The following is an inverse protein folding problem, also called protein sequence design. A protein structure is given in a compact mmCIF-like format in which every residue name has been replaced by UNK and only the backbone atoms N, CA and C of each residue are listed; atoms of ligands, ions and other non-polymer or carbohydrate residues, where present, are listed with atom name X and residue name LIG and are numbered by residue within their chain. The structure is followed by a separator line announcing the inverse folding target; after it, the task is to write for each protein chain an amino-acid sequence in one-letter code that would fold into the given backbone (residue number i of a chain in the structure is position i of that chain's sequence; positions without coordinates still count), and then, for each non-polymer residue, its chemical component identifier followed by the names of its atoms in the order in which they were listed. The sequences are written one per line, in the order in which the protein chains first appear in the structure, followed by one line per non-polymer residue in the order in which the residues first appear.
data_IF_174894858760
#
_entry.id   IF_174894858760
#
_cell.length_a   1.000
_cell.length_b   1.000
_cell.length_c   1.000
_cell.angle_alpha   90.00
_cell.angle_beta   90.00
_cell.angle_gamma   90.00
#
_symmetry.space_group_name_H-M   'P 1'
#
loop_
_entity.id
_entity.type
_entity.pdbx_description
1 polymer ?
#
# COMPACT_ATOMS: atom_id res chain seq x y z
N UNK A 1 8.33 0.69 -30.10
CA UNK A 1 7.44 -0.42 -29.30
C UNK A 1 6.77 0.62 -28.60
N UNK A 2 5.17 0.91 -28.35
CA UNK A 2 4.61 1.61 -27.55
C UNK A 2 3.72 1.38 -26.94
N UNK A 3 3.65 1.54 -25.59
CA UNK A 3 2.77 1.11 -24.77
C UNK A 3 1.98 2.19 -24.95
N UNK A 4 0.23 1.90 -25.21
CA UNK A 4 -1.12 2.73 -25.54
C UNK A 4 -1.76 2.83 -25.05
N UNK A 5 -2.85 3.39 -24.29
CA UNK A 5 -3.94 3.13 -23.21
C UNK A 5 -4.97 4.17 -22.79
N UNK A 6 -5.75 4.24 -22.02
CA UNK A 6 -6.94 4.87 -21.68
C UNK A 6 -7.23 5.00 -20.68
N UNK A 7 -7.10 5.91 -19.59
CA UNK A 7 -7.29 5.95 -17.83
C UNK A 7 -8.90 6.67 -17.72
N UNK A 8 -9.54 5.94 -17.29
CA UNK A 8 -10.85 6.17 -16.69
C UNK A 8 -10.82 6.00 -14.92
N UNK A 9 -11.76 7.07 -14.48
CA UNK A 9 -12.48 7.19 -13.61
C UNK A 9 -13.51 6.54 -13.21
N UNK A 10 -14.20 6.01 -12.37
CA UNK A 10 -15.16 5.03 -12.12
C UNK A 10 -16.36 6.06 -11.48
N UNK A 11 -17.84 5.98 -11.96
CA UNK A 11 -18.16 7.08 -11.60
C UNK A 11 -19.14 6.81 -10.56
N UNK A 12 -19.73 5.43 -10.86
CA UNK A 12 -20.55 4.67 -10.27
C UNK A 12 -20.31 3.12 -10.19
N UNK A 13 -19.69 3.04 -9.37
CA UNK A 13 -19.04 1.87 -8.86
C UNK A 13 -19.98 0.67 -8.62
N UNK A 14 -21.39 0.60 -8.37
CA UNK A 14 -21.74 -0.29 -8.58
C UNK A 14 -22.83 -1.07 -9.51
N UNK A 15 -22.48 -0.35 -10.28
CA UNK A 15 -22.59 -0.54 -11.98
C UNK A 15 -21.91 -0.49 -12.81
N UNK A 16 -20.98 -0.12 -12.26
CA UNK A 16 -19.13 -0.86 -12.97
C UNK A 16 -19.04 -2.29 -12.60
N UNK A 17 -19.05 -2.51 -11.28
CA UNK A 17 -19.07 -3.61 -10.76
C UNK A 17 -20.53 -5.33 -11.57
N UNK A 18 -21.41 -4.59 -11.05
CA UNK A 18 -22.25 -5.33 -11.86
C UNK A 18 -22.39 -5.93 -13.47
N UNK A 19 -21.39 -4.61 -14.53
CA UNK A 19 -21.43 -5.07 -15.75
C UNK A 19 -19.91 -5.70 -15.90
N UNK A 20 -18.83 -5.18 -14.73
CA UNK A 20 -17.46 -5.31 -15.58
C UNK A 20 -17.25 -6.63 -14.99
N UNK A 21 -17.38 -6.60 -13.24
CA UNK A 21 -17.01 -7.91 -12.56
C UNK A 21 -17.73 -8.72 -12.92
N UNK A 22 -18.80 -8.49 -12.25
CA UNK A 22 -19.75 -9.54 -12.08
C UNK A 22 -20.02 -10.55 -13.58
N UNK A 23 -20.09 -9.78 -15.01
CA UNK A 23 -20.81 -10.48 -16.16
C UNK A 23 -19.89 -9.97 -17.20
N UNK A 24 -18.25 -9.88 -17.17
CA UNK A 24 -17.31 -9.69 -17.96
C UNK A 24 -17.73 -8.81 -19.51
N UNK A 25 -18.28 -7.70 -18.97
CA UNK A 25 -18.72 -6.83 -20.16
C UNK A 25 -18.26 -5.90 -20.21
N UNK A 26 -17.51 -5.09 -21.33
CA UNK A 26 -17.61 -3.57 -21.21
C UNK A 26 -17.91 -2.98 -20.37
N UNK A 27 -17.48 -2.09 -19.70
CA UNK A 27 -18.45 -0.75 -18.58
C UNK A 27 -18.92 -0.24 -19.32
N UNK A 28 -20.32 0.55 -19.00
CA UNK A 28 -21.13 1.60 -19.32
C UNK A 28 -20.01 2.46 -19.45
N UNK A 29 -20.16 3.56 -20.29
CA UNK A 29 -20.05 4.99 -20.82
C UNK A 29 -20.47 5.98 -19.47
N UNK A 30 -21.98 5.50 -18.70
CA UNK A 30 -22.25 6.38 -17.77
C UNK A 30 -21.93 6.20 -16.36
N UNK A 31 -20.81 4.89 -16.13
CA UNK A 31 -20.29 4.27 -15.08
C UNK A 31 -18.99 4.57 -14.81
N UNK A 32 -18.61 5.62 -16.49
CA UNK A 32 -16.97 5.72 -16.21
C UNK A 32 -16.77 7.01 -16.50
N UNK A 33 -15.75 7.60 -16.18
CA UNK A 33 -15.08 8.68 -17.05
C UNK A 33 -13.75 9.06 -17.47
N UNK A 34 -13.23 9.64 -18.54
CA UNK A 34 -12.17 9.75 -18.67
C UNK A 34 -11.27 10.87 -17.74
N UNK A 35 -9.91 10.15 -17.51
CA UNK A 35 -9.27 11.24 -16.63
C UNK A 35 -8.48 11.96 -17.35
N UNK A 36 -8.48 13.07 -17.81
CA UNK A 36 -7.51 14.07 -18.11
C UNK A 36 -6.61 14.46 -17.53
N UNK A 37 -5.46 14.40 -18.10
CA UNK A 37 -4.28 15.40 -17.12
C UNK A 37 -3.53 15.05 -16.15
N UNK A 38 -4.18 13.49 -16.49
CA UNK A 38 -3.72 12.26 -15.76
C UNK A 38 -2.30 12.06 -16.06
N UNK A 39 -1.85 11.46 -14.53
CA UNK A 39 0.21 10.92 -15.23
C UNK A 39 0.08 9.50 -15.62
N UNK A 40 0.76 9.11 -16.35
CA UNK A 40 1.37 7.76 -16.49
C UNK A 40 2.83 7.27 -16.80
N UNK A 41 3.31 6.15 -15.79
CA UNK A 41 4.70 6.34 -15.87
C UNK A 41 4.89 4.73 -16.03
N UNK A 42 6.60 4.24 -16.59
CA UNK A 42 7.01 3.12 -15.97
C UNK A 42 7.77 3.13 -15.17
N UNK A 43 7.65 2.41 -14.01
CA UNK A 43 8.76 1.77 -13.22
C UNK A 43 9.14 0.27 -12.87
N UNK A 44 10.53 0.41 -12.73
CA UNK A 44 11.62 -1.05 -12.95
C UNK A 44 10.63 -1.92 -11.52
N UNK A 45 10.17 -3.03 -11.88
CA UNK A 45 10.53 -4.27 -11.44
C UNK A 45 11.07 -4.56 -10.55
N UNK A 46 11.38 -5.66 -9.31
CA UNK A 46 12.19 -6.09 -8.44
C UNK A 46 12.88 -6.50 -9.12
N UNK A 47 14.61 -6.71 -9.15
CA UNK A 47 15.60 -7.03 -9.80
C UNK A 47 15.90 -6.36 -11.13
N UNK A 48 15.45 -5.90 -11.43
CA UNK A 48 16.02 -4.83 -12.56
C UNK A 48 17.43 -4.28 -12.56
N UNK A 49 18.05 -4.27 -13.16
CA UNK A 49 19.56 -3.52 -13.11
C UNK A 49 19.04 -1.68 -13.23
N UNK A 50 19.82 -1.72 -12.43
CA UNK A 50 19.60 0.48 -12.63
C UNK A 50 20.06 1.17 -13.28
N UNK A 51 20.65 0.68 -14.47
CA UNK A 51 21.26 1.09 -15.69
C UNK A 51 20.67 1.55 -16.70
N UNK A 52 19.64 1.15 -17.12
CA UNK A 52 18.83 1.23 -18.40
C UNK A 52 17.90 2.45 -18.05
N UNK A 53 17.22 3.35 -19.14
CA UNK A 53 17.08 4.98 -18.99
C UNK A 53 15.69 3.93 -18.87
N UNK A 54 14.25 4.31 -18.04
CA UNK A 54 13.11 4.54 -18.57
C UNK A 54 12.33 5.48 -19.16
N UNK A 55 10.95 5.86 -19.97
CA UNK A 55 10.63 6.61 -20.41
C UNK A 55 10.49 7.54 -19.99
N UNK A 56 10.40 8.89 -19.85
CA UNK A 56 9.73 10.10 -19.03
C UNK A 56 8.26 9.66 -18.59
N UNK A 57 7.60 10.05 -17.21
CA UNK A 57 6.09 10.06 -17.78
C UNK A 57 5.39 11.02 -18.34
N UNK A 58 4.62 10.26 -19.34
CA UNK A 58 3.62 11.23 -19.65
C UNK A 58 1.82 11.38 -19.17
N UNK A 59 1.25 12.31 -19.95
CA UNK A 59 0.36 12.83 -19.60
C UNK A 59 -0.89 12.01 -20.64
N UNK A 60 -2.28 12.10 -19.52
CA UNK A 60 -3.17 11.41 -20.62
C UNK A 60 -4.03 13.06 -21.26
N UNK A 61 -4.63 12.94 -22.48
CA UNK A 61 -4.92 14.01 -22.97
C UNK A 61 -5.96 14.08 -22.82
N UNK A 62 -7.47 15.22 -23.10
CA UNK A 62 -8.94 15.12 -23.60
C UNK A 62 -9.63 14.05 -23.29
N UNK A 63 -9.06 12.88 -24.32
CA UNK A 63 -9.92 11.78 -24.10
C UNK A 63 -9.11 10.74 -23.24
N UNK A 64 -8.51 11.37 -22.42
CA UNK A 64 -7.92 10.12 -21.16
C UNK A 64 -6.46 9.24 -21.63
N UNK A 65 -6.42 9.43 -23.06
CA UNK A 65 -5.46 8.67 -24.07
C UNK A 65 -3.88 8.59 -23.24
N UNK A 66 -3.33 7.90 -23.28
CA UNK A 66 -1.60 7.96 -22.69
C UNK A 66 -0.88 7.28 -23.84
N UNK A 67 0.05 7.29 -24.08
CA UNK A 67 1.37 6.79 -25.00
C UNK A 67 2.67 6.96 -24.19
N UNK A 68 3.42 5.95 -24.31
CA UNK A 68 4.91 5.34 -23.75
C UNK A 68 5.47 4.86 -24.23
N UNK A 69 6.54 5.70 -25.25
CA UNK A 69 7.47 5.12 -25.85
C UNK A 69 8.46 4.10 -25.19
N UNK A 70 8.24 3.22 -25.84
CA UNK A 70 9.56 1.83 -25.23
C UNK A 70 10.68 1.26 -25.77
N UNK A 71 10.85 1.84 -27.11
CA UNK A 71 11.58 1.21 -28.13
C UNK A 71 13.27 1.81 -27.12
N UNK A 72 13.27 2.43 -26.10
CA UNK A 72 14.49 2.30 -25.24
C UNK A 72 14.59 1.65 -23.49
N UNK A 73 13.54 0.85 -23.44
CA UNK A 73 13.36 0.29 -22.46
C UNK A 73 13.97 -1.10 -22.67
N UNK A 74 14.51 -1.65 -21.98
CA UNK A 74 15.35 -3.20 -22.01
C UNK A 74 14.43 -3.92 -21.66
N UNK A 75 14.66 -5.17 -22.19
CA UNK A 75 13.43 -6.72 -21.96
C UNK A 75 13.70 -7.06 -20.43
N UNK A 76 13.38 -6.11 -19.48
CA UNK A 76 13.94 -6.18 -18.26
C UNK A 76 12.21 -6.21 -17.55
N UNK A 77 11.51 -6.83 -16.51
CA UNK A 77 10.35 -6.69 -15.75
C UNK A 77 9.93 -5.27 -15.59
N UNK A 78 8.41 -4.95 -15.75
CA UNK A 78 8.48 -2.99 -15.25
C UNK A 78 6.63 -3.02 -14.95
N UNK A 79 6.21 -2.34 -14.25
CA UNK A 79 5.16 -1.72 -13.83
C UNK A 79 4.93 -0.72 -14.26
N UNK A 80 3.25 -0.26 -14.85
CA UNK A 80 2.53 0.77 -14.93
C UNK A 80 2.40 1.24 -13.94
N UNK A 81 2.47 2.81 -13.59
CA UNK A 81 1.87 3.46 -12.29
C UNK A 81 1.01 4.60 -12.74
N UNK A 82 0.03 4.93 -12.26
CA UNK A 82 -1.04 6.22 -12.80
C UNK A 82 -1.59 6.85 -11.61
N UNK A 83 -1.62 8.18 -11.60
CA UNK A 83 -1.93 8.97 -11.10
C UNK A 83 -2.54 10.02 -11.26
N UNK A 84 -3.18 11.03 -10.52
CA UNK A 84 -3.29 12.41 -11.51
C UNK A 84 -3.42 13.97 -10.62
N UNK A 85 -2.78 13.48 -9.47
CA UNK A 85 -2.07 15.26 -8.86
C UNK A 85 -0.90 15.25 -10.00
N UNK A 86 -0.36 16.63 -10.43
CA UNK A 86 0.31 17.43 -11.08
C UNK A 86 1.95 16.82 -10.40
N UNK A 87 2.00 16.57 -9.17
CA UNK A 87 3.12 16.33 -8.32
C UNK A 87 3.67 14.45 -8.59
N UNK A 88 4.25 14.17 -9.11
CA UNK A 88 4.26 12.77 -9.52
C UNK A 88 4.30 11.64 -8.28
N UNK A 89 4.71 12.24 -7.20
CA UNK A 89 5.26 11.96 -6.16
C UNK A 89 4.14 11.43 -4.89
N UNK A 90 3.21 12.36 -5.16
CA UNK A 90 2.00 12.39 -3.95
C UNK A 90 0.93 11.80 -4.40
N UNK A 91 0.89 11.18 -5.08
CA UNK A 91 -0.57 10.48 -5.65
C UNK A 91 -0.99 9.36 -6.90
N UNK A 92 0.03 8.21 -6.14
CA UNK A 92 -0.67 6.98 -6.70
C UNK A 92 -1.38 6.41 -6.93
N UNK A 93 -2.62 6.21 -7.69
CA UNK A 93 -3.59 5.44 -8.12
C UNK A 93 -3.76 4.03 -8.34
N UNK A 94 -3.02 3.84 -9.21
CA UNK A 94 -2.70 2.67 -9.64
C UNK A 94 -1.56 2.04 -9.88
N UNK A 95 -1.59 0.65 -9.55
CA UNK A 95 -0.14 0.21 -9.60
C UNK A 95 -0.66 -1.20 -10.88
N UNK A 96 0.23 -1.77 -11.68
CA UNK A 96 0.06 -2.86 -12.33
C UNK A 96 1.24 -3.62 -11.77
N UNK A 97 1.07 -5.28 -11.48
CA UNK A 97 1.71 -6.39 -11.73
C UNK A 97 3.21 -5.89 -12.22
N UNK A 98 4.32 -6.56 -12.24
CA UNK A 98 5.11 -6.85 -12.88
C UNK A 98 5.11 -6.94 -14.33
N UNK A 99 5.21 -6.74 -15.71
CA UNK A 99 5.15 -7.39 -16.90
C UNK A 99 6.73 -7.08 -17.50
N UNK A 100 7.29 -7.37 -18.40
CA UNK A 100 8.20 -8.06 -19.30
C UNK A 100 7.54 -6.56 -21.13
N UNK A 101 8.25 -5.80 -21.62
CA UNK A 101 7.97 -4.52 -22.27
C UNK A 101 7.14 -5.12 -23.09
N UNK A 102 7.72 -6.20 -24.02
CA UNK A 102 7.29 -6.87 -24.74
C UNK A 102 5.26 -7.61 -24.82
N UNK A 103 5.26 -7.74 -23.67
CA UNK A 103 3.91 -8.31 -23.67
C UNK A 103 2.71 -7.13 -23.51
N UNK A 104 3.30 -5.46 -23.50
CA UNK A 104 2.78 -4.13 -23.48
C UNK A 104 1.73 -3.46 -24.98
N UNK A 105 3.03 -4.29 -25.76
CA UNK A 105 2.50 -3.67 -26.92
C UNK A 105 1.32 -4.10 -27.91
N UNK A 106 1.11 -5.44 -27.47
CA UNK A 106 -0.03 -6.28 -28.25
C UNK A 106 -1.22 -5.60 -28.13
N UNK A 107 -2.02 -5.25 -27.41
CA UNK A 107 -3.40 -4.57 -26.69
C UNK A 107 -3.53 -2.80 -26.11
N UNK A 108 -4.25 -2.13 -26.20
CA UNK A 108 -4.54 -0.78 -25.90
C UNK A 108 -4.79 -1.19 -24.83
N UNK A 109 -4.48 -0.47 -23.54
CA UNK A 109 -4.39 -0.44 -22.06
C UNK A 109 -5.27 -0.14 -21.58
N UNK A 110 -6.84 -0.90 -21.08
CA UNK A 110 -7.74 0.28 -20.62
C UNK A 110 -7.48 -0.18 -18.97
N UNK A 111 -7.61 1.55 -18.16
CA UNK A 111 -6.87 1.17 -16.42
C UNK A 111 -8.36 2.02 -16.05
N UNK A 112 -9.03 1.67 -15.46
CA UNK A 112 -10.59 1.75 -14.56
C UNK A 112 -9.80 2.25 -13.20
N UNK A 113 -9.77 3.36 -12.72
CA UNK A 113 -9.76 3.52 -10.91
C UNK A 113 -10.88 3.93 -10.26
N UNK A 114 -11.23 3.52 -8.93
CA UNK A 114 -12.43 3.92 -8.13
C UNK A 114 -11.45 4.26 -7.05
N UNK A 115 -12.07 5.26 -6.45
CA UNK A 115 -11.10 6.26 -5.34
C UNK A 115 -12.51 5.71 -3.84
N UNK A 116 -11.63 5.73 -2.76
CA UNK A 116 -12.34 5.75 -1.50
C UNK A 116 -11.73 6.36 -0.26
N UNK A 117 -12.55 6.60 0.17
CA UNK A 117 -11.66 7.22 1.54
C UNK A 117 -11.68 6.57 3.01
N UNK A 118 -10.61 5.82 3.91
CA UNK A 118 -11.04 5.23 5.07
C UNK A 118 -10.82 6.19 5.78
N UNK A 119 -12.58 6.33 6.56
CA UNK A 119 -12.51 7.53 7.47
C UNK A 119 -12.00 7.33 8.52
N UNK A 120 -11.49 8.47 9.05
CA UNK A 120 -10.57 8.55 10.31
C UNK A 120 -11.15 8.14 11.48
N UNK A 121 -12.24 7.21 12.03
CA UNK A 121 -12.88 6.62 12.56
C UNK A 121 -12.61 5.17 12.44
N UNK A 122 -12.73 4.63 11.30
CA UNK A 122 -12.90 3.15 10.90
C UNK A 122 -11.08 2.69 10.30
N UNK A 123 -9.82 3.69 10.17
CA UNK A 123 -8.91 3.42 10.42
C UNK A 123 -8.67 2.62 11.40
N UNK A 124 -6.86 2.60 11.71
CA UNK A 124 -6.32 1.62 12.34
C UNK A 124 -6.25 3.00 13.71
N UNK A 125 -6.43 1.78 14.70
CA UNK A 125 -6.78 3.25 15.95
C UNK A 125 -5.92 3.06 16.87
N UNK A 126 -5.65 4.10 17.98
CA UNK A 126 -4.85 4.01 19.06
C UNK A 126 -5.09 2.67 20.19
N UNK A 127 -6.40 2.35 20.25
CA UNK A 127 -6.81 1.11 20.36
C UNK A 127 -6.51 0.21 19.89
N UNK A 128 -6.59 -0.13 18.56
CA UNK A 128 -5.78 -1.52 17.58
C UNK A 128 -4.63 -1.71 18.24
N UNK A 129 -3.41 -0.67 17.95
CA UNK A 129 -2.43 -0.53 18.40
C UNK A 129 -2.16 -1.45 19.81
N UNK A 130 -2.38 -0.69 20.37
CA UNK A 130 -2.45 -1.31 22.04
C UNK A 130 -2.83 -2.81 22.13
N UNK A 131 -4.04 -3.28 21.74
CA UNK A 131 -4.29 -4.41 21.84
C UNK A 131 -2.87 -5.43 20.50
N UNK A 132 -2.68 -4.91 19.40
CA UNK A 132 -1.61 -5.94 18.96
C UNK A 132 -0.38 -5.84 20.10
N UNK A 133 0.19 -4.77 20.28
CA UNK A 133 1.08 -4.51 21.25
C UNK A 133 1.23 -5.53 21.95
N UNK A 134 0.51 -5.71 22.81
CA UNK A 134 -0.11 -6.48 24.10
C UNK A 134 -0.17 -8.31 23.59
N UNK A 135 -0.85 -8.66 22.09
CA UNK A 135 -0.53 -9.63 21.93
C UNK A 135 0.98 -10.03 21.36
N UNK A 136 1.69 -9.01 20.63
CA UNK A 136 3.35 -9.26 20.89
C UNK A 136 3.89 -9.71 22.06
N UNK A 137 3.58 -8.82 23.24
CA UNK A 137 4.02 -9.18 24.37
C UNK A 137 3.69 -10.84 25.18
N UNK A 138 3.04 -11.22 24.83
CA UNK A 138 2.65 -12.69 24.93
C UNK A 138 3.57 -13.49 24.13
N UNK A 139 3.90 -13.43 22.85
CA UNK A 139 5.11 -14.22 22.23
C UNK A 139 5.99 -13.68 22.52
N UNK A 140 6.82 -12.81 23.26
CA UNK A 140 8.16 -12.37 23.45
C UNK A 140 8.35 -12.61 24.94
N UNK A 141 8.55 -13.93 25.61
CA UNK A 141 8.80 -14.15 26.85
C UNK A 141 9.58 -13.51 27.95
N UNK A 142 10.81 -12.37 27.23
CA UNK A 142 11.66 -11.33 28.17
C UNK A 142 11.18 -9.90 28.11
N UNK A 143 10.10 -9.83 27.32
CA UNK A 143 9.35 -8.21 27.17
C UNK A 143 8.49 -8.04 28.43
N UNK A 144 9.06 -7.25 28.94
CA UNK A 144 8.23 -6.89 30.46
C UNK A 144 7.20 -5.98 29.97
N UNK A 145 7.58 -5.48 29.19
CA UNK A 145 6.49 -3.94 28.45
C UNK A 145 6.87 -3.56 27.29
N UNK A 146 5.56 -3.44 26.60
CA UNK A 146 5.95 -2.67 24.89
C UNK A 146 4.50 -1.94 24.71
N UNK A 147 4.98 -0.76 24.81
CA UNK A 147 4.05 0.77 24.61
C UNK A 147 4.37 1.16 23.15
N UNK A 148 3.19 1.62 22.67
CA UNK A 148 3.38 2.58 21.30
C UNK A 148 2.18 3.30 21.00
N UNK A 149 2.53 4.57 20.34
CA UNK A 149 1.62 5.81 20.37
C UNK A 149 1.95 6.19 18.94
N UNK A 150 0.50 6.43 18.32
CA UNK A 150 0.41 6.95 16.55
C UNK A 150 0.74 8.44 16.98
N UNK A 151 1.66 8.96 16.16
CA UNK A 151 1.98 10.30 16.08
C UNK A 151 2.02 10.71 14.99
N UNK A 152 2.80 12.05 14.26
CA UNK A 152 1.79 12.45 12.69
C UNK A 152 2.74 11.90 11.64
N UNK A 153 4.02 11.02 12.51
CA UNK A 153 5.41 10.57 11.69
C UNK A 153 5.52 9.28 11.46
N UNK A 154 4.64 8.98 12.07
CA UNK A 154 4.43 6.77 12.39
C UNK A 154 4.00 6.54 13.42
N UNK A 155 4.43 5.52 13.87
CA UNK A 155 4.52 4.42 15.40
C UNK A 155 5.84 5.02 16.39
N UNK A 156 5.76 5.94 17.42
CA UNK A 156 6.91 6.03 18.12
C UNK A 156 6.54 4.28 19.03
N UNK A 157 7.42 3.68 19.44
CA UNK A 157 7.42 2.20 20.24
C UNK A 157 8.53 2.16 21.30
N UNK A 158 8.03 2.26 22.74
CA UNK A 158 9.22 1.40 24.02
C UNK A 158 8.69 0.03 24.25
N UNK A 159 10.38 -0.29 24.46
CA UNK A 159 10.06 -1.65 24.61
C UNK A 159 11.32 -2.23 25.98
N UNK A 160 11.00 -2.56 27.06
CA UNK A 160 11.02 -2.81 28.28
C UNK A 160 11.51 -4.18 28.51
N UNK A 161 12.64 -4.81 28.69
CA UNK A 161 12.72 -6.07 29.03
C UNK A 161 13.61 -6.57 30.16
N UNK A 162 14.17 -7.78 30.22
CA UNK A 162 14.75 -7.57 31.83
C UNK A 162 16.24 -7.17 32.01
N UNK A 163 16.58 -6.67 30.88
CA UNK A 163 17.55 -6.23 30.95
C UNK A 163 18.03 -5.31 30.39
N UNK A 164 17.01 -4.42 29.82
CA UNK A 164 17.18 -3.07 28.38
C UNK A 164 15.89 -2.44 28.49
N UNK A 165 15.88 -1.13 27.70
CA UNK A 165 14.87 -0.44 27.07
C UNK A 165 15.26 -0.42 25.54
N UNK A 166 14.83 -0.54 25.14
CA UNK A 166 14.30 -0.30 23.28
C UNK A 166 13.82 0.80 22.91
N UNK A 167 14.03 1.73 22.34
CA UNK A 167 12.91 2.83 21.54
C UNK A 167 12.77 2.05 20.05
N UNK A 168 12.08 3.00 18.80
CA UNK A 168 12.40 2.92 17.50
C UNK A 168 11.23 4.23 17.33
N UNK A 169 10.77 4.15 16.34
CA UNK A 169 9.71 4.87 14.89
C UNK A 169 9.27 3.81 14.26
N UNK A 170 8.21 3.49 13.90
CA UNK A 170 7.54 2.78 12.98
C UNK A 170 7.52 3.75 12.14
N UNK A 171 7.77 3.30 10.69
CA UNK A 171 7.09 4.63 10.00
C UNK A 171 6.77 3.97 8.45
N UNK A 172 5.55 3.99 8.34
CA UNK A 172 4.32 3.65 7.13
C UNK A 172 4.31 4.73 6.43
N UNK A 173 4.63 3.94 4.82
CA UNK A 173 4.46 4.82 3.87
C UNK A 173 3.75 4.13 2.69
N UNK A 174 2.54 4.49 1.55
CA UNK A 174 2.39 4.49 0.57
C UNK A 174 3.06 3.04 -0.28
N UNK A 175 2.88 1.80 -0.59
CA UNK A 175 3.62 1.12 -1.42
C UNK A 175 3.84 2.03 -2.95
N UNK A 176 5.19 1.87 -3.31
CA UNK A 176 4.99 2.10 -4.66
C UNK A 176 5.94 1.43 -5.50
N UNK A 177 5.81 -0.17 -4.72
CA UNK A 177 6.55 -1.01 -5.57
C UNK A 177 5.22 -2.07 -6.70
N UNK A 178 6.16 -3.14 -7.14
CA UNK A 178 5.53 -3.63 -8.01
C UNK A 178 4.74 -4.43 -6.96
N UNK A 179 5.26 -5.23 -5.93
CA UNK A 179 4.22 -5.95 -5.18
C UNK A 179 2.71 -5.36 -4.42
N UNK A 180 1.77 -6.23 -5.27
CA UNK A 180 0.47 -5.97 -5.17
C UNK A 180 0.00 -6.30 -3.86
N UNK A 181 0.60 -7.41 -3.72
CA UNK A 181 -0.17 -7.91 -1.79
C UNK A 181 0.30 -6.92 -0.35
N UNK A 182 0.94 -5.49 -0.74
CA UNK A 182 0.78 -4.99 0.71
C UNK A 182 0.57 -3.65 -0.16
N UNK A 183 0.00 -2.54 0.95
CA UNK A 183 -0.35 -1.33 0.60
C UNK A 183 0.67 -0.40 0.90
N UNK A 184 1.47 -0.74 2.18
CA UNK A 184 1.99 -0.26 2.93
C UNK A 184 3.70 -0.73 3.19
N UNK A 185 4.50 0.63 2.72
CA UNK A 185 6.01 -0.03 3.07
C UNK A 185 5.97 0.63 4.21
N UNK A 186 7.36 0.03 5.06
CA UNK A 186 7.53 -0.08 6.46
C UNK A 186 8.99 0.34 6.14
N UNK A 187 9.68 1.20 7.47
CA UNK A 187 10.93 1.45 7.41
C UNK A 187 10.91 1.75 9.46
N UNK A 188 12.06 0.75 10.00
CA UNK A 188 12.10 1.47 11.52
C UNK A 188 13.78 2.83 11.83
N UNK A 189 13.41 3.77 12.29
CA UNK A 189 13.70 4.98 12.28
C UNK A 189 14.00 4.89 13.97
N UNK A 190 14.94 5.72 14.16
CA UNK A 190 15.43 6.47 15.50
C UNK A 190 15.45 5.35 15.97
N UNK A 191 16.11 4.33 16.33
CA UNK A 191 15.87 3.21 16.78
C UNK A 191 17.53 3.23 18.02
N UNK A 192 17.16 2.94 19.29
CA UNK A 192 18.01 2.80 20.74
C UNK A 192 17.91 1.86 21.06
N UNK A 193 19.04 1.62 22.12
CA UNK A 193 19.08 -0.05 22.35
C UNK A 193 19.93 0.38 23.50
N UNK A 194 19.09 0.53 24.73
CA UNK A 194 19.79 1.06 26.60
C UNK A 194 20.12 -0.05 26.88
N UNK A 195 21.04 -0.63 27.30
CA UNK A 195 21.49 -2.00 27.68
C UNK A 195 21.94 -1.35 29.08
N UNK A 196 21.71 -2.29 30.34
CA UNK A 196 21.97 -1.73 31.97
C UNK A 196 23.35 -2.28 32.27
N UNK A 197 24.52 -1.66 32.35
CA UNK A 197 25.72 -1.98 33.07
C UNK A 197 26.94 -1.41 31.75
N UNK A 198 28.13 -1.18 31.87
CA UNK A 198 29.15 -1.01 31.19
C UNK A 198 29.05 -1.85 29.59
N UNK A 199 29.28 -1.93 28.79
CA UNK A 199 28.94 -2.01 27.71
C UNK A 199 29.72 -3.39 27.24
N UNK A 200 31.11 -3.75 28.19
CA UNK A 200 31.60 -4.45 27.77
C UNK A 200 31.50 -5.91 28.58
N UNK A 201 30.60 -5.74 30.25
CA UNK A 201 29.57 -6.81 30.58
C UNK A 201 28.28 -7.63 29.88
N UNK A 202 27.93 -6.71 29.03
CA UNK A 202 26.60 -7.18 28.39
C UNK A 202 27.23 -8.30 27.31
N UNK A 203 27.66 -7.71 26.08
CA UNK A 203 28.25 -8.75 25.14
C UNK A 203 28.81 -9.76 25.35
N UNK A 204 28.95 -9.87 26.71
CA UNK A 204 28.77 -11.72 26.97
C UNK A 204 28.06 -12.51 27.31
N UNK A 205 27.11 -11.70 27.63
CA UNK A 205 25.88 -12.62 27.84
C UNK A 205 24.54 -12.43 27.17
N UNK A 206 24.68 -11.35 26.26
CA UNK A 206 23.19 -11.19 25.27
C UNK A 206 23.19 -10.36 24.34
N UNK A 207 23.41 -10.69 22.58
CA UNK A 207 23.77 -10.21 22.03
C UNK A 207 22.78 -9.09 21.27
N UNK A 208 23.62 -8.22 21.62
CA UNK A 208 22.50 -6.85 20.44
C UNK A 208 22.03 -6.78 19.63
N UNK A 209 22.89 -8.03 18.73
CA UNK A 209 22.29 -7.97 17.38
C UNK A 209 21.20 -8.86 17.17
N UNK A 210 21.33 -10.02 18.27
CA UNK A 210 20.06 -10.86 18.31
C UNK A 210 18.19 -10.49 18.86
N UNK A 211 18.70 -9.03 19.87
CA UNK A 211 17.60 -8.28 20.21
C UNK A 211 17.47 -7.42 19.30
N UNK A 212 18.15 -6.64 18.90
CA UNK A 212 17.54 -5.76 17.81
C UNK A 212 17.09 -6.45 16.52
N UNK A 213 17.48 -7.81 15.93
CA UNK A 213 16.87 -8.39 14.93
C UNK A 213 15.45 -9.12 15.70
N UNK A 214 15.34 -9.37 16.60
CA UNK A 214 14.21 -9.49 17.22
C UNK A 214 13.00 -8.23 17.31
N UNK A 215 13.50 -7.36 17.64
CA UNK A 215 12.25 -5.80 17.99
C UNK A 215 12.38 -5.85 16.41
N UNK A 216 12.91 -5.58 15.34
CA UNK A 216 12.80 -5.08 14.08
C UNK A 216 11.92 -6.62 12.91
N UNK A 217 11.82 -7.42 13.49
CA UNK A 217 10.74 -8.75 13.16
C UNK A 217 9.85 -8.86 13.29
N UNK A 218 9.34 -8.33 14.98
CA UNK A 218 8.39 -7.94 15.75
C UNK A 218 7.46 -6.56 15.09
N UNK A 219 8.54 -5.26 15.08
CA UNK A 219 8.27 -4.20 13.99
C UNK A 219 7.31 -4.69 12.70
N UNK A 220 8.35 -5.25 12.01
CA UNK A 220 7.97 -6.05 10.83
C UNK A 220 6.37 -6.09 10.70
N UNK A 221 6.10 -7.01 11.83
CA UNK A 221 4.86 -8.28 11.95
C UNK A 221 3.86 -7.22 12.13
N UNK A 222 4.04 -6.23 12.94
CA UNK A 222 2.77 -5.13 13.65
C UNK A 222 3.18 -4.40 12.19
N UNK A 223 3.64 -3.85 11.70
CA UNK A 223 3.49 -3.32 10.03
C UNK A 223 2.43 -4.03 9.10
N UNK A 224 2.67 -5.15 8.80
CA UNK A 224 1.77 -6.32 8.11
C UNK A 224 0.92 -6.36 8.41
N UNK A 225 0.36 -6.50 9.97
CA UNK A 225 -0.61 -6.68 10.29
C UNK A 225 -1.63 -5.23 10.08
N UNK A 226 -1.02 -3.95 10.54
CA UNK A 226 -1.77 -2.87 10.28
C UNK A 226 -1.66 -2.64 8.60
N UNK A 227 -1.26 -3.35 7.38
CA UNK A 227 -1.77 -3.33 6.41
C UNK A 227 -2.71 -3.94 6.45
N UNK A 228 -2.77 -5.33 6.77
CA UNK A 228 -3.86 -6.52 6.36
C UNK A 228 -4.89 -5.81 6.32
N UNK A 229 -5.25 -4.76 7.96
CA UNK A 229 -6.17 -4.45 8.45
C UNK A 229 -7.04 -3.32 7.68
N UNK A 230 -6.06 -2.60 7.35
CA UNK A 230 -6.12 -1.28 6.65
C UNK A 230 -6.64 -1.95 5.01
N UNK A 231 -6.02 -2.59 4.22
CA UNK A 231 -6.73 -3.83 3.14
C UNK A 231 -7.95 -4.04 3.28
N UNK A 232 -8.48 -4.68 4.50
CA UNK A 232 -9.46 -5.13 4.53
C UNK A 232 -10.57 -3.82 4.75
N UNK A 233 -10.20 -2.97 5.36
CA UNK A 233 -11.06 -2.11 5.88
C UNK A 233 -11.88 -1.79 4.15
N UNK A 234 -10.41 -1.28 3.39
CA UNK A 234 -10.43 -0.40 2.18
C UNK A 234 -11.73 -1.97 1.12
N UNK A 235 -10.71 -2.90 0.80
CA UNK A 235 -12.20 -3.88 0.55
C UNK A 235 -13.33 -3.50 0.97
N UNK A 236 -13.97 -3.65 1.94
CA UNK A 236 -15.08 -3.59 2.37
C UNK A 236 -15.92 -1.88 2.60
N UNK A 237 -15.43 -1.05 2.14
CA UNK A 237 -15.50 0.06 1.55
C UNK A 237 -16.37 -0.13 0.61
N UNK A 238 -15.29 -0.64 -0.49
CA UNK A 238 -15.86 -0.67 -2.02
C UNK A 238 -16.80 -1.79 -2.11
N UNK A 239 -16.95 -2.87 -1.43
CA UNK A 239 -18.42 -4.14 -1.36
C UNK A 239 -19.31 -3.38 -0.42
N UNK A 240 -19.47 -2.60 0.00
CA UNK A 240 -20.29 -1.91 0.52
C UNK A 240 -21.39 -1.21 -0.24
N UNK A 241 -20.39 -0.18 -0.99
CA UNK A 241 -21.00 0.67 -2.29
C UNK A 241 -21.84 -0.42 -3.02
N UNK A 242 -21.81 -1.88 -3.20
CA UNK A 242 -22.43 -2.30 -4.32
C UNK A 242 -23.98 -3.18 -3.26
N UNK A 243 -24.76 -3.44 -4.00
CA UNK A 243 -26.08 -3.76 -2.74
C UNK A 243 -26.17 -4.86 -3.29
N UNK A 244 -25.15 -6.34 -3.10
CA UNK A 244 -25.14 -7.59 -3.21
C UNK A 244 -25.44 -8.07 -2.00
N UNK A 245 -26.07 -9.16 -2.28
CA UNK A 245 -25.61 -10.40 -1.12
C UNK A 245 -24.91 -11.30 -1.38
N UNK A 246 -23.70 -11.36 -2.72
CA UNK A 246 -23.17 -12.20 -2.97
C UNK A 246 -21.61 -12.31 -1.97
N UNK A 247 -21.17 -13.29 -0.74
CA UNK A 247 -20.59 -12.86 -0.27
C UNK A 247 -19.10 -13.41 -0.72
N UNK A 248 -19.06 -13.82 -1.48
CA UNK A 248 -17.52 -13.57 -2.90
C UNK A 248 -17.23 -12.29 -3.29
N UNK A 249 -18.04 -11.42 -3.27
CA UNK A 249 -17.89 -9.72 -3.97
C UNK A 249 -16.35 -9.86 -3.59
N UNK A 250 -16.03 -9.72 -2.46
CA UNK A 250 -14.68 -9.07 -1.61
C UNK A 250 -13.76 -9.79 -2.22
N UNK A 251 -13.95 -10.88 -2.00
CA UNK A 251 -12.66 -11.92 -3.04
C UNK A 251 -12.22 -11.91 -4.10
N UNK A 252 -13.71 -11.54 -4.85
CA UNK A 252 -13.35 -11.25 -6.53
C UNK A 252 -12.79 -9.91 -6.83
N UNK A 253 -13.21 -8.86 -6.05
CA UNK A 253 -12.69 -7.67 -6.27
C UNK A 253 -11.21 -7.72 -5.87
N UNK A 254 -10.88 -8.33 -4.75
CA UNK A 254 -9.50 -8.33 -4.65
C UNK A 254 -8.26 -9.79 -5.32
N UNK A 255 -9.22 -9.96 -6.32
CA UNK A 255 -8.42 -10.84 -7.03
C UNK A 255 -8.53 -10.30 -8.77
N UNK A 256 -9.10 -9.20 -8.79
CA UNK A 256 -9.50 -8.76 -9.79
C UNK A 256 -8.47 -7.11 -10.07
N UNK A 257 -8.61 -6.81 -9.03
CA UNK A 257 -7.98 -5.48 -8.97
C UNK A 257 -6.59 -5.10 -8.06
N UNK A 258 -6.14 -4.07 -8.67
CA UNK A 258 -5.05 -3.50 -7.82
C UNK A 258 -5.49 -2.79 -6.47
N UNK A 259 -4.99 -2.60 -5.43
CA UNK A 259 -5.63 -2.06 -3.93
C UNK A 259 -4.08 -0.76 -4.06
N UNK A 260 -4.34 0.42 -3.76
CA UNK A 260 -2.85 0.98 -3.68
C UNK A 260 -3.59 1.82 -2.47
N UNK A 261 -2.59 2.71 -1.50
CA UNK A 261 -2.68 3.69 -1.00
C UNK A 261 -2.28 4.88 -1.68
N UNK A 262 -3.66 5.86 -1.54
CA UNK A 262 -2.97 7.15 -2.38
C UNK A 262 -2.22 8.05 -1.23
N UNK A 263 -2.66 8.27 -0.17
CA UNK A 263 -2.24 8.80 0.76
C UNK A 263 -2.01 8.16 2.37
N UNK A 264 -1.36 8.55 3.32
CA UNK A 264 -1.60 8.02 4.25
C UNK A 264 -1.69 8.99 5.37
N UNK A 265 -2.49 9.07 6.28
CA UNK A 265 -2.70 9.61 7.40
C UNK A 265 -2.90 9.49 8.56
N UNK A 266 -2.68 10.37 9.36
CA UNK A 266 -2.22 10.52 10.92
C UNK A 266 -3.36 11.38 11.90
N UNK A 267 -4.95 11.12 11.75
CA UNK A 267 -6.03 12.31 12.09
C UNK A 267 -6.15 12.27 13.95
N UNK A 268 -6.01 13.08 14.26
CA UNK A 268 -6.83 12.80 15.58
C UNK A 268 -7.94 12.52 15.94
N UNK A 269 -8.55 11.47 16.50
CA UNK A 269 -9.75 10.88 16.33
C UNK A 269 -10.91 11.22 18.33
N UNK A 270 -9.83 11.78 18.52
CA UNK A 270 -10.39 11.94 20.12
C UNK A 270 -9.35 12.44 21.30
N UNK A 271 -10.21 13.85 21.56
CA UNK A 271 -8.83 14.83 22.24
C UNK A 271 -9.23 14.35 24.19
N UNK A 272 -8.13 14.06 24.55
CA UNK A 272 -7.74 14.16 25.87
C UNK A 272 -6.67 15.25 26.70
N UNK A 273 -8.12 16.12 27.34
CA UNK A 273 -7.65 17.28 28.23
C UNK A 273 -6.36 16.99 28.38
N UNK A 274 -5.55 18.13 27.86
CA UNK A 274 -4.24 18.19 28.48
C UNK A 274 -2.94 16.53 27.48
N UNK A 275 -3.60 16.41 26.68
CA UNK A 275 -2.33 15.08 25.96
C UNK A 275 -2.68 15.69 24.48
N UNK A 276 -1.60 14.61 23.63
CA UNK A 276 -1.93 14.56 22.28
C UNK A 276 -2.78 13.86 21.95
N UNK A 277 -4.06 14.06 21.69
CA UNK A 277 -4.99 13.69 21.46
C UNK A 277 -4.72 12.01 20.92
N UNK A 278 -5.54 11.55 20.64
CA UNK A 278 -5.68 10.06 20.41
C UNK A 278 -5.85 9.79 18.45
N UNK A 279 -4.63 9.01 17.58
CA UNK A 279 -5.17 8.84 16.68
C UNK A 279 -5.08 7.77 16.25
N UNK A 280 -5.39 7.95 14.52
CA UNK A 280 -5.49 6.72 13.87
C UNK A 280 -4.59 7.02 12.90
N UNK A 281 -4.49 5.65 11.99
CA UNK A 281 -4.08 5.35 10.64
C UNK A 281 -5.00 5.64 9.70
N UNK A 282 -5.21 6.54 8.60
CA UNK A 282 -6.19 6.20 8.05
C UNK A 282 -5.73 7.07 6.55
N UNK A 283 -6.10 6.66 5.66
CA UNK A 283 -5.53 7.16 4.23
C UNK A 283 -6.98 7.15 3.09
N UNK A 284 -6.48 7.43 1.91
CA UNK A 284 -6.77 7.50 0.86
C UNK A 284 -6.62 6.72 -0.02
N UNK A 285 -7.33 5.78 -0.54
CA UNK A 285 -7.62 4.42 -1.28
C UNK A 285 -8.04 4.73 -2.90
N UNK A 286 -7.05 4.20 -3.63
CA UNK A 286 -7.37 2.93 -5.12
C UNK A 286 -7.76 2.05 -5.57
N UNK A 287 -9.30 1.24 -6.06
CA UNK A 287 -8.35 0.09 -6.83
C UNK A 287 -8.33 0.29 -7.99
N UNK A 288 -7.85 -0.25 -8.92
CA UNK A 288 -7.35 -0.31 -10.42
C UNK A 288 -7.96 -1.70 -10.68
N UNK A 289 -8.69 -1.32 -11.90
CA UNK A 289 -8.89 -2.85 -12.61
C UNK A 289 -8.37 -2.58 -13.87
N UNK A 290 -6.97 -3.68 -14.13
CA UNK A 290 -6.56 -3.76 -15.78
C UNK A 290 -7.85 -4.77 -16.35
N UNK A 291 -8.14 -4.31 -17.77
CA UNK A 291 -8.43 -5.39 -18.36
C UNK A 291 -7.76 -6.43 -18.99
N UNK A 292 -6.52 -6.13 -19.65
CA UNK A 292 -5.71 -6.46 -20.66
C UNK A 292 -4.53 -7.04 -19.83
N UNK A 293 -4.18 -7.09 -17.96
CA UNK A 293 -2.82 -7.73 -17.53
C UNK A 293 -3.53 -9.11 -17.25
N UNK A 294 -4.24 -9.61 -17.50
CA UNK A 294 -5.13 -10.77 -16.78
C UNK A 294 -4.17 -12.12 -17.63
N UNK A 295 -3.26 -11.69 -18.55
CA UNK A 295 -3.12 -13.04 -19.87
C UNK A 295 -1.64 -13.65 -19.27
N UNK A 296 -0.63 -13.65 -18.80
CA UNK A 296 0.61 -13.85 -18.58
C UNK A 296 1.22 -14.41 -17.11
N UNK A 297 0.72 -14.02 -16.29
CA UNK A 297 1.00 -14.37 -14.65
C UNK A 297 0.48 -16.00 -13.97
N UNK A 298 0.79 -16.90 -14.59
CA UNK A 298 0.12 -17.96 -14.20
C UNK A 298 0.86 -17.85 -12.51
N UNK A 299 -0.91 -18.52 -12.01
CA UNK A 299 -0.23 -18.14 -10.17
C UNK A 299 0.88 -19.23 -10.10
N UNK A 300 2.09 -18.92 -9.86
CA UNK A 300 2.78 -19.93 -8.94
C UNK A 300 2.34 -19.97 -7.40
N UNK A 301 1.58 -21.38 -7.22
CA UNK A 301 1.05 -21.85 -6.30
C UNK A 301 2.50 -22.56 -5.93
#
# INVERSE_FOLDING_TARGET
MTLHGTLYEITNFESFVQRYVLKSRRPHPDCVRLIKNGWVRLCRGDGAHSGSPLPPPCRTDDTGRFELDLSQVPDAPVFVVAGGSEKLQESCWYRSACVRPGALDQHAQEIYVARAVISDKSGFSQADLAGLLEQTKKQVADLERISGTITPNGIALTCIGKGGKASGRLVLKPDQSSDLKTMLRHSVEDFLLELPGPSWLVGLLVSRDAIETSIRTGLRDLAREIDERLRRHAIALFTNQVQTMDPALGARLASMATLTMERLRYPIVARQSGASGDRSIAGDVCLGFPRNFQGTGQQET
#
